data_IF_315954341769
#
_entry.id   IF_315954341769
#
_cell.length_a   1.000
_cell.length_b   1.000
_cell.length_c   1.000
_cell.angle_alpha   90.00
_cell.angle_beta   90.00
_cell.angle_gamma   90.00
#
_symmetry.space_group_name_H-M   'P 1'
#
loop_
_entity.id
_entity.type
_entity.pdbx_description
1 polymer ?
#
# COMPACT_ATOMS: atom_id res chain seq x y z
N UNK A 1 24.15 3.75 -10.63
CA UNK A 1 23.89 2.79 -9.81
C UNK A 1 22.33 2.44 -9.73
N UNK A 2 21.96 1.23 -9.49
CA UNK A 2 20.50 1.25 -9.34
C UNK A 2 19.81 1.50 -8.15
N UNK A 3 18.97 2.33 -7.33
CA UNK A 3 18.50 2.98 -6.35
C UNK A 3 17.55 1.92 -5.72
N UNK A 4 17.45 1.77 -4.54
CA UNK A 4 16.65 1.17 -3.68
C UNK A 4 15.07 1.24 -4.01
N UNK A 5 14.76 2.48 -4.34
CA UNK A 5 13.46 2.59 -5.49
C UNK A 5 13.23 1.87 -6.33
N UNK A 6 14.34 2.01 -7.38
CA UNK A 6 14.23 1.67 -8.52
C UNK A 6 14.14 -0.24 -8.17
N UNK A 7 15.02 -0.50 -7.42
CA UNK A 7 15.29 -2.09 -7.23
C UNK A 7 13.66 -2.42 -6.78
N UNK A 8 13.00 -1.75 -6.13
CA UNK A 8 11.88 -1.79 -5.22
C UNK A 8 10.60 -2.04 -6.87
N UNK A 9 10.83 -0.84 -7.17
CA UNK A 9 9.58 -0.53 -8.50
C UNK A 9 10.26 -1.69 -9.81
N UNK A 10 11.20 -2.15 -10.15
CA UNK A 10 11.36 -3.60 -10.74
C UNK A 10 11.06 -4.57 -10.34
N UNK A 11 11.06 -5.10 -8.86
CA UNK A 11 10.63 -6.58 -8.69
C UNK A 11 8.98 -6.13 -8.46
N UNK A 12 8.33 -5.09 -7.75
CA UNK A 12 7.23 -4.86 -8.10
C UNK A 12 6.45 -4.78 -9.70
N UNK A 13 7.45 -4.80 -10.39
CA UNK A 13 7.07 -4.68 -11.70
C UNK A 13 6.88 -6.61 -12.30
N UNK A 14 6.84 -7.45 -11.68
CA UNK A 14 6.92 -8.57 -11.92
C UNK A 14 4.97 -8.91 -11.97
N UNK A 15 4.33 -8.04 -11.09
CA UNK A 15 2.92 -7.82 -11.31
C UNK A 15 2.15 -7.26 -12.55
N UNK A 16 3.50 -6.72 -13.12
CA UNK A 16 2.46 -5.90 -14.26
C UNK A 16 2.91 -7.07 -15.61
N UNK A 17 3.82 -8.02 -15.54
CA UNK A 17 3.89 -8.82 -16.60
C UNK A 17 2.93 -9.94 -16.78
N UNK A 18 1.67 -10.17 -16.24
CA UNK A 18 0.87 -10.83 -16.66
C UNK A 18 -0.31 -11.09 -15.12
N UNK A 19 -0.46 -11.76 -15.69
CA UNK A 19 -2.42 -12.08 -14.75
C UNK A 19 -2.13 -13.31 -13.55
N UNK A 20 -0.83 -13.85 -13.56
CA UNK A 20 -0.68 -15.40 -12.77
C UNK A 20 0.79 -15.28 -12.44
N UNK A 21 1.95 -14.82 -13.49
CA UNK A 21 3.12 -14.83 -13.64
C UNK A 21 3.38 -15.07 -11.71
N UNK A 22 2.93 -13.92 -11.05
CA UNK A 22 3.41 -13.57 -9.48
C UNK A 22 2.69 -14.99 -8.09
N UNK A 23 1.58 -15.77 -9.00
CA UNK A 23 0.93 -17.22 -8.91
C UNK A 23 2.02 -18.30 -8.95
N UNK A 24 2.90 -17.95 -9.40
CA UNK A 24 4.03 -18.90 -9.82
C UNK A 24 4.83 -19.49 -8.33
N UNK A 25 4.98 -20.33 -7.76
CA UNK A 25 5.72 -20.65 -6.57
C UNK A 25 7.18 -19.97 -6.30
N UNK A 26 7.72 -20.23 -6.88
CA UNK A 26 9.58 -19.93 -7.29
C UNK A 26 9.47 -17.94 -7.13
N UNK A 27 8.18 -17.46 -8.25
CA UNK A 27 8.16 -16.19 -8.28
C UNK A 27 7.83 -15.80 -6.95
N UNK A 28 6.59 -16.22 -6.37
CA UNK A 28 6.26 -15.46 -5.29
C UNK A 28 7.15 -16.08 -3.86
N UNK A 29 7.61 -17.07 -4.05
CA UNK A 29 9.12 -17.01 -2.73
C UNK A 29 10.27 -16.16 -2.86
N UNK A 30 10.46 -15.51 -4.09
CA UNK A 30 11.29 -14.90 -4.31
C UNK A 30 10.74 -13.55 -4.37
N UNK A 31 9.55 -13.14 -4.16
CA UNK A 31 8.85 -11.62 -3.84
C UNK A 31 9.08 -11.71 -2.03
N UNK A 32 8.39 -12.95 -1.73
CA UNK A 32 8.62 -12.96 -0.24
C UNK A 32 9.74 -12.84 0.20
N UNK A 33 11.08 -13.20 -0.58
CA UNK A 33 12.53 -13.19 0.16
C UNK A 33 12.94 -11.60 0.28
N UNK A 34 12.32 -11.09 -1.09
CA UNK A 34 13.44 -9.84 -1.31
C UNK A 34 12.35 -8.48 -0.62
N UNK A 35 11.25 -8.61 0.20
CA UNK A 35 10.58 -7.92 0.65
C UNK A 35 11.01 -7.98 2.25
N UNK A 36 10.88 -9.42 3.01
CA UNK A 36 11.85 -9.91 4.21
C UNK A 36 13.14 -8.80 4.21
N UNK A 37 13.80 -9.22 2.83
CA UNK A 37 15.56 -8.48 3.11
C UNK A 37 15.27 -6.83 3.24
N UNK A 38 14.47 -6.64 2.33
CA UNK A 38 13.92 -5.01 2.34
C UNK A 38 13.63 -4.59 3.69
N UNK A 39 12.91 -4.87 4.51
CA UNK A 39 12.35 -4.78 5.74
C UNK A 39 13.63 -4.95 6.76
N UNK A 40 14.24 -6.19 6.45
CA UNK A 40 15.22 -6.12 7.52
C UNK A 40 16.28 -5.21 7.37
N UNK A 41 16.89 -4.44 6.56
CA UNK A 41 17.24 -3.45 6.32
C UNK A 41 16.88 -1.97 6.38
N UNK A 42 15.64 -2.08 6.77
CA UNK A 42 14.98 -0.70 6.84
C UNK A 42 14.84 -0.11 5.46
N UNK A 43 14.89 -0.58 4.23
CA UNK A 43 14.55 -0.35 3.01
C UNK A 43 13.47 0.50 2.90
N UNK A 44 12.61 -0.35 2.98
CA UNK A 44 10.97 -0.10 2.77
C UNK A 44 10.62 1.50 3.21
N UNK A 45 11.53 2.25 4.34
CA UNK A 45 11.08 2.95 4.96
C UNK A 45 11.85 4.51 4.31
N UNK A 46 12.78 4.11 3.25
CA UNK A 46 13.52 4.92 2.49
C UNK A 46 12.95 4.86 1.26
N UNK A 47 12.36 4.27 0.91
CA UNK A 47 12.05 4.48 -0.83
C UNK A 47 11.95 5.94 -1.14
N UNK A 48 12.39 6.57 -2.13
CA UNK A 48 12.20 7.78 -2.77
C UNK A 48 10.91 8.03 -3.98
N UNK A 49 9.89 8.01 -3.47
CA UNK A 49 8.54 7.78 -4.10
C UNK A 49 8.09 9.33 -4.55
N UNK A 50 9.20 10.11 -4.74
CA UNK A 50 8.61 11.63 -5.23
C UNK A 50 9.90 11.87 -6.34
N UNK A 51 10.22 10.79 -7.38
CA UNK A 51 11.58 10.46 -8.49
C UNK A 51 11.19 9.86 -9.19
N UNK A 52 12.12 10.12 -10.51
CA UNK A 52 11.52 9.13 -11.30
C UNK A 52 12.28 8.03 -11.20
N UNK A 53 11.75 6.65 -11.51
CA UNK A 53 12.22 4.92 -11.73
C UNK A 53 12.87 5.27 -12.88
N UNK A 54 14.49 5.59 -12.30
CA UNK A 54 15.61 5.49 -13.61
C UNK A 54 15.36 6.57 -14.99
N UNK A 55 14.58 7.55 -14.72
CA UNK A 55 14.36 8.68 -15.52
C UNK A 55 13.52 8.02 -16.78
N UNK A 56 12.70 7.35 -17.08
CA UNK A 56 11.48 6.45 -17.34
C UNK A 56 10.03 6.80 -17.28
N UNK A 57 9.90 6.79 -16.12
CA UNK A 57 8.64 7.14 -15.48
C UNK A 57 8.65 7.50 -13.73
N UNK A 58 7.59 8.39 -13.71
CA UNK A 58 7.58 8.96 -12.07
C UNK A 58 7.33 7.44 -11.25
N UNK A 59 7.38 7.17 -10.01
CA UNK A 59 7.21 6.44 -9.35
C UNK A 59 5.77 6.09 -8.79
N UNK A 60 4.93 7.61 -9.10
CA UNK A 60 3.31 7.29 -9.18
C UNK A 60 2.82 7.04 -10.02
N UNK A 61 3.19 7.67 -11.17
CA UNK A 61 2.62 7.00 -12.31
C UNK A 61 3.11 5.14 -12.52
N UNK A 62 4.40 5.04 -12.10
CA UNK A 62 4.64 3.01 -11.70
C UNK A 62 3.19 2.76 -10.56
N UNK A 63 3.11 3.33 -9.72
CA UNK A 63 2.37 2.90 -8.38
C UNK A 63 0.44 2.79 -9.37
N UNK A 64 0.37 3.57 -9.90
CA UNK A 64 -1.40 3.49 -10.36
C UNK A 64 -1.32 2.49 -11.24
N UNK A 65 -0.17 2.18 -12.06
CA UNK A 65 -0.30 1.01 -13.18
C UNK A 65 -0.40 -0.65 -12.05
N UNK A 66 -0.12 -0.29 -10.79
CA UNK A 66 0.29 -1.60 -9.89
C UNK A 66 -1.02 -1.98 -9.11
N UNK A 67 -1.82 -0.52 -9.06
CA UNK A 67 -3.10 -0.41 -8.00
C UNK A 67 -4.42 -0.63 -9.68
N UNK A 68 -3.89 -0.69 -10.66
CA UNK A 68 -5.05 -0.99 -11.75
C UNK A 68 -5.04 -2.19 -11.77
N UNK A 69 -3.58 -3.02 -11.80
CA UNK A 69 -3.23 -4.39 -12.21
C UNK A 69 -3.34 -5.24 -11.19
N UNK A 70 -3.99 -4.49 -9.81
CA UNK A 70 -4.43 -5.45 -8.47
C UNK A 70 -5.71 -5.15 -8.82
N UNK A 71 -6.61 -4.27 -8.70
CA UNK A 71 -8.21 -4.37 -9.05
C UNK A 71 -8.38 -5.27 -10.19
N UNK A 72 -7.74 -5.10 -11.48
CA UNK A 72 -7.59 -5.82 -12.28
C UNK A 72 -7.76 -7.54 -12.16
N UNK A 73 -7.01 -8.13 -11.74
CA UNK A 73 -6.24 -9.24 -11.82
C UNK A 73 -5.79 -10.29 -10.48
N UNK A 74 -5.32 -8.89 -9.56
CA UNK A 74 -5.07 -9.88 -8.35
C UNK A 74 -6.09 -10.82 -7.55
N UNK A 75 -7.06 -10.80 -7.81
CA UNK A 75 -8.24 -11.60 -6.73
C UNK A 75 -8.22 -11.50 -5.33
N UNK A 76 -7.61 -10.19 -4.67
CA UNK A 76 -7.66 -9.55 -3.31
C UNK A 76 -6.05 -10.91 -3.15
N UNK A 77 -5.03 -10.94 -3.86
CA UNK A 77 -3.98 -11.77 -3.61
C UNK A 77 -3.00 -11.09 -2.35
N UNK A 78 -2.83 -12.46 -1.32
CA UNK A 78 -1.90 -11.29 -0.44
C UNK A 78 -0.67 -11.08 -0.45
N UNK A 79 0.36 -11.26 -1.19
CA UNK A 79 1.67 -11.01 -1.37
C UNK A 79 1.34 -9.63 -2.36
N UNK A 80 0.71 -9.92 -3.36
CA UNK A 80 0.30 -8.58 -4.29
C UNK A 80 -0.20 -7.67 -3.38
N UNK A 81 -0.85 -7.48 -1.96
CA UNK A 81 -1.50 -6.43 -1.03
C UNK A 81 -0.41 -6.30 -0.55
N UNK A 82 0.69 -6.72 -0.29
CA UNK A 82 2.12 -6.33 0.85
C UNK A 82 2.90 -5.44 0.29
N UNK A 83 2.89 -5.87 -1.11
CA UNK A 83 3.23 -4.62 -2.07
C UNK A 83 3.06 -3.49 -2.78
N UNK A 84 1.49 -3.62 -2.87
CA UNK A 84 0.45 -2.54 -3.01
C UNK A 84 0.25 -1.21 -1.59
N UNK A 85 1.02 -2.12 -0.36
CA UNK A 85 0.92 -1.05 1.11
C UNK A 85 2.01 -0.50 1.19
N UNK A 86 3.03 -1.19 0.49
CA UNK A 86 4.46 -0.39 0.77
C UNK A 86 4.23 0.82 0.65
N UNK A 87 3.83 1.73 -0.30
CA UNK A 87 3.71 2.77 -0.61
C UNK A 87 2.81 3.80 0.25
N UNK A 88 2.15 2.89 1.10
CA UNK A 88 0.94 3.47 1.91
C UNK A 88 0.88 4.28 3.15
N UNK A 89 1.98 3.45 3.46
CA UNK A 89 2.92 3.86 5.19
C UNK A 89 3.08 5.73 4.82
N UNK A 90 2.62 5.91 5.97
CA UNK A 90 2.53 7.46 6.81
C UNK A 90 3.48 8.58 6.59
N UNK A 91 4.51 7.71 6.04
CA UNK A 91 6.36 8.50 5.71
C UNK A 91 6.10 9.01 4.48
N UNK A 92 4.96 8.74 3.64
CA UNK A 92 5.44 8.52 1.93
C UNK A 92 4.33 9.76 1.54
N UNK A 93 4.77 10.06 0.56
CA UNK A 93 3.52 10.94 -0.03
C UNK A 93 1.93 11.19 -0.17
N UNK A 94 1.44 11.94 0.40
CA UNK A 94 -0.22 11.63 0.61
C UNK A 94 -0.54 11.42 -0.37
N UNK A 95 -0.11 11.73 -1.76
CA UNK A 95 -0.75 11.28 -3.09
C UNK A 95 -1.19 9.99 -3.28
N UNK A 96 0.01 9.32 -2.99
CA UNK A 96 -0.29 7.36 -3.08
C UNK A 96 -1.08 6.97 -2.07
N UNK A 97 -1.83 7.23 -0.88
CA UNK A 97 -2.96 6.99 -0.21
C UNK A 97 -4.32 7.78 -0.74
N UNK A 98 -4.41 8.93 -1.19
CA UNK A 98 -5.52 9.58 -1.87
C UNK A 98 -5.37 8.71 -3.53
N UNK A 99 -4.55 8.41 -3.87
CA UNK A 99 -4.96 7.60 -5.20
C UNK A 99 -5.66 6.31 -5.07
N UNK A 100 -5.48 5.40 -3.39
CA UNK A 100 -6.10 4.26 -3.12
C UNK A 100 -7.40 4.70 -3.04
N UNK A 101 -7.16 5.52 -1.60
CA UNK A 101 -8.71 5.63 -0.60
C UNK A 101 -9.43 6.18 -1.28
N UNK A 102 -9.28 7.79 -2.02
CA UNK A 102 -10.02 8.50 -3.01
C UNK A 102 -10.33 8.20 -3.90
N UNK A 103 -9.53 8.29 -4.87
CA UNK A 103 -9.54 8.43 -6.32
C UNK A 103 -10.10 6.19 -7.04
N UNK A 104 -9.39 5.59 -6.00
CA UNK A 104 -9.56 4.28 -6.70
C UNK A 104 -10.26 3.06 -5.58
N UNK A 105 -11.31 3.47 -4.75
CA UNK A 105 -11.99 3.55 -3.34
C UNK A 105 -12.51 1.78 -4.10
N UNK A 106 -12.85 1.56 -5.14
CA UNK A 106 -13.15 0.00 -5.26
C UNK A 106 -12.09 -0.96 -5.10
N UNK A 107 -10.69 -0.34 -4.83
CA UNK A 107 -10.02 -1.56 -4.42
C UNK A 107 -10.15 -1.92 -2.96
N UNK A 108 -10.45 -1.11 -2.32
CA UNK A 108 -10.29 -1.19 -0.99
C UNK A 108 -11.04 -2.71 -0.41
N UNK A 109 -12.39 -2.97 -1.38
CA UNK A 109 -13.16 -4.48 -1.66
C UNK A 109 -12.17 -5.53 -2.11
N UNK A 110 -10.99 -5.29 -2.10
CA UNK A 110 -9.98 -6.46 -2.31
C UNK A 110 -8.74 -6.73 -1.76
N UNK A 111 -8.63 -5.08 -1.19
CA UNK A 111 -8.00 -5.36 -0.21
C UNK A 111 -8.50 -5.88 1.55
N UNK A 112 -8.45 -7.22 1.37
CA UNK A 112 -8.82 -7.89 2.61
C UNK A 112 -7.55 -8.38 3.50
N UNK A 113 -6.04 -8.17 3.43
CA UNK A 113 -5.03 -8.70 4.05
C UNK A 113 -5.38 -7.99 5.89
N UNK A 114 -4.70 -9.37 6.19
CA UNK A 114 -4.90 -9.05 7.96
C UNK A 114 -3.73 -8.71 8.55
N UNK A 115 -3.45 -7.81 9.36
CA UNK A 115 -2.23 -7.55 10.04
C UNK A 115 -1.33 -8.23 10.54
N UNK A 116 -1.67 -9.89 10.81
CA UNK A 116 -1.11 -10.68 10.90
C UNK A 116 -0.58 -11.15 9.63
N UNK A 117 -0.72 -10.72 8.44
CA UNK A 117 0.04 -10.94 7.14
C UNK A 117 0.71 -10.19 6.83
N UNK A 118 0.77 -8.71 7.05
CA UNK A 118 2.16 -7.87 7.16
C UNK A 118 3.48 -8.55 6.90
N UNK A 119 3.84 -8.02 6.27
CA UNK A 119 5.58 -8.77 5.81
C UNK A 119 6.66 -7.22 6.24
N UNK A 120 5.99 -6.55 6.65
CA UNK A 120 6.71 -5.20 7.22
C UNK A 120 6.07 -4.66 8.54
N UNK A 121 7.08 -3.50 9.03
CA UNK A 121 6.39 -3.22 10.25
C UNK A 121 5.26 -2.33 10.37
N UNK A 122 4.03 -2.91 11.07
CA UNK A 122 2.50 -2.63 10.87
C UNK A 122 2.56 -1.29 11.60
N UNK A 123 3.11 -0.83 12.65
CA UNK A 123 3.26 0.52 12.96
C UNK A 123 3.01 1.62 12.11
N UNK A 124 3.85 1.24 11.07
CA UNK A 124 4.31 2.15 9.50
C UNK A 124 2.98 3.03 9.08
N UNK A 125 2.21 2.42 9.27
CA UNK A 125 0.78 2.83 8.75
C UNK A 125 -0.07 3.84 9.75
N UNK A 126 0.56 3.95 11.42
CA UNK A 126 0.28 4.98 12.33
C UNK A 126 0.59 6.22 12.25
N UNK A 127 1.77 5.62 12.14
CA UNK A 127 2.71 7.13 12.58
C UNK A 127 3.57 7.69 10.96
N UNK A 128 3.53 9.01 10.80
CA UNK A 128 3.05 10.00 11.44
C UNK A 128 1.32 9.62 11.46
N UNK A 129 0.84 10.26 12.16
CA UNK A 129 -0.74 10.43 12.14
C UNK A 129 -1.10 11.31 10.94
N UNK A 130 -2.13 10.95 10.45
CA UNK A 130 -2.63 11.47 9.28
C UNK A 130 -3.43 12.84 9.37
N UNK A 131 -3.21 13.93 8.56
CA UNK A 131 -3.41 15.49 8.86
C UNK A 131 -4.37 15.75 7.54
N UNK A 132 -4.03 14.81 6.42
CA UNK A 132 -4.75 15.34 4.79
C UNK A 132 -6.08 15.20 5.21
N UNK A 133 -7.43 16.74 5.21
CA UNK A 133 -7.98 16.88 5.47
C UNK A 133 -8.99 16.11 5.03
N UNK A 134 -9.05 15.40 3.06
CA UNK A 134 -9.63 14.93 2.74
C UNK A 134 -9.71 12.97 3.01
N UNK A 135 -8.21 12.82 3.30
CA UNK A 135 -8.38 11.11 3.94
C UNK A 135 -9.01 11.14 5.19
N UNK A 136 -8.79 12.57 5.98
CA UNK A 136 -9.96 12.22 7.25
C UNK A 136 -11.24 12.34 7.10
N UNK A 137 -11.75 12.91 6.04
CA UNK A 137 -12.85 13.00 5.95
C UNK A 137 -13.39 11.83 4.86
N UNK A 138 -12.27 10.93 4.34
CA UNK A 138 -12.81 10.05 3.17
C UNK A 138 -12.56 8.51 4.35
N UNK A 139 -11.90 8.60 5.38
CA UNK A 139 -11.90 7.30 6.52
C UNK A 139 -12.84 7.90 7.15
N UNK A 140 -14.04 8.84 7.36
CA UNK A 140 -15.06 8.69 8.32
C UNK A 140 -16.09 8.34 7.25
N UNK A 141 -16.10 8.72 6.10
CA UNK A 141 -17.16 8.07 4.82
C UNK A 141 -17.15 6.97 4.54
N UNK A 142 -16.04 6.01 4.41
CA UNK A 142 -16.22 4.42 4.63
C UNK A 142 -16.37 3.94 5.03
N UNK A 143 -16.17 4.24 6.91
CA UNK A 143 -16.63 3.31 8.06
C UNK A 143 -17.96 3.99 8.26
N UNK A 144 -18.57 5.26 7.67
CA UNK A 144 -20.19 5.23 7.97
C UNK A 144 -20.96 4.60 7.18
N UNK A 145 -20.46 4.55 5.84
CA UNK A 145 -21.33 3.86 4.70
C UNK A 145 -20.94 2.23 4.56
N UNK A 146 -20.00 1.96 5.41
CA UNK A 146 -19.45 0.17 5.35
C UNK A 146 -19.53 -0.17 4.19
N UNK A 147 -18.26 0.58 3.76
CA UNK A 147 -17.24 0.36 2.51
C UNK A 147 -16.08 -0.36 2.94
N UNK A 148 -16.01 -0.67 4.39
CA UNK A 148 -14.43 -1.10 5.31
C UNK A 148 -15.70 -2.00 6.34
N UNK A 149 -14.88 -3.02 6.35
CA UNK A 149 -16.17 -3.80 7.99
C UNK A 149 -14.60 -4.53 8.50
N UNK A 150 -14.63 -4.43 9.72
CA UNK A 150 -13.69 -4.98 10.50
C UNK A 150 -13.65 -6.63 10.13
N UNK A 151 -14.69 -6.87 9.90
CA UNK A 151 -14.96 -8.67 9.29
C UNK A 151 -13.97 -8.90 7.64
N UNK A 152 -13.93 -7.75 7.39
CA UNK A 152 -13.96 -8.35 5.55
C UNK A 152 -12.22 -7.31 5.76
N UNK A 153 -12.33 -6.42 5.80
CA UNK A 153 -10.84 -5.45 5.53
C UNK A 153 -10.20 -5.17 6.76
N UNK A 154 -9.94 -5.73 7.79
CA UNK A 154 -9.77 -5.68 9.03
C UNK A 154 -8.33 -4.73 9.41
N UNK A 155 -7.22 -4.83 8.13
CA UNK A 155 -6.04 -3.63 8.22
C UNK A 155 -6.67 -2.58 7.82
N UNK A 156 -7.06 -1.96 6.96
CA UNK A 156 -8.00 -0.79 6.48
C UNK A 156 -8.85 -0.13 7.58
N UNK A 157 -9.66 -1.05 7.86
CA UNK A 157 -11.09 -0.41 9.13
C UNK A 157 -9.94 -0.25 10.57
N UNK A 158 -8.83 -1.25 10.60
CA UNK A 158 -7.68 -0.38 11.80
C UNK A 158 -7.12 1.21 11.27
N UNK A 159 -6.64 1.03 10.38
CA UNK A 159 -5.81 2.44 9.46
C UNK A 159 -6.78 3.84 9.81
N UNK A 160 -8.00 3.27 8.97
CA UNK A 160 -9.32 4.82 8.94
C UNK A 160 -9.91 4.97 10.72
N UNK A 161 -9.87 4.09 11.60
CA UNK A 161 -10.23 3.88 12.74
C UNK A 161 -9.19 4.69 13.43
N UNK A 162 -8.29 4.28 13.32
CA UNK A 162 -6.99 4.76 14.06
C UNK A 162 -7.02 6.46 13.32
N UNK A 163 -6.99 6.82 12.64
CA UNK A 163 -6.37 8.26 12.22
C UNK A 163 -7.63 8.64 12.53
N UNK A 164 -8.78 8.72 11.91
CA UNK A 164 -9.95 9.34 12.51
C UNK A 164 -10.23 9.43 13.93
N UNK A 165 -10.01 8.48 14.76
CA UNK A 165 -9.87 8.48 16.13
C UNK A 165 -8.77 10.08 16.62
N UNK A 166 -7.61 9.50 16.19
CA UNK A 166 -6.61 10.66 16.71
C UNK A 166 -6.55 11.79 16.41
N UNK A 167 -7.09 12.07 14.94
CA UNK A 167 -7.90 13.77 14.59
C UNK A 167 -8.45 13.97 15.27
N UNK A 168 -9.85 13.47 15.71
CA UNK A 168 -10.80 14.55 16.58
C UNK A 168 -10.32 14.53 18.37
N UNK A 169 -9.36 13.93 18.79
CA UNK A 169 -9.14 14.20 20.12
C UNK A 169 -8.08 15.13 20.34
N UNK A 170 -6.76 14.88 19.10
CA UNK A 170 -5.63 15.77 19.26
C UNK A 170 -5.88 17.32 18.79
N UNK A 171 -6.83 17.26 18.66
CA UNK A 171 -7.50 18.89 18.30
C UNK A 171 -8.05 19.80 18.94
N UNK A 172 -7.18 19.35 20.32
CA UNK A 172 -7.46 20.42 21.79
C UNK A 172 -6.08 20.97 21.41
#
# INVERSE_FOLDING_TARGET
MVTKTTRFAMIAGIYLLGSDVFLEKNVADYLVAFLNCFNEQNLLQKLETRTNIQSLMTFFDFYRLLVDQYEACSFGDVLYSNYLLVPLQQTYDVQLRKHVWIEHSTILNYLRLKPDQILFSLETFFIPYENDPDLIRYYAQVLLNGTIKKTIQPLLYMIAVHHLNVFLYDQT
#
